data_IF_544177752591
#
_entry.id   IF_544177752591
#
_cell.length_a   1.000
_cell.length_b   1.000
_cell.length_c   1.000
_cell.angle_alpha   90.00
_cell.angle_beta   90.00
_cell.angle_gamma   90.00
#
_symmetry.space_group_name_H-M   'P 1'
#
loop_
_entity.id
_entity.type
_entity.pdbx_description
1 polymer ?
#
# COMPACT_ATOMS: atom_id res chain seq x y z
N UNK A 1 -10.08 5.81 26.29
CA UNK A 1 -8.73 6.16 26.08
C UNK A 1 -8.69 6.03 24.49
N UNK A 2 -9.05 7.25 23.94
CA UNK A 2 -8.68 7.09 22.44
C UNK A 2 -7.23 6.41 22.00
N UNK A 3 -6.76 5.88 20.99
CA UNK A 3 -5.06 5.49 20.41
C UNK A 3 -4.75 6.62 20.22
N UNK A 4 -3.65 7.01 20.15
CA UNK A 4 -2.81 7.73 19.99
C UNK A 4 -3.05 7.99 18.59
N UNK A 5 -2.85 9.25 18.07
CA UNK A 5 -2.80 9.12 16.38
C UNK A 5 -1.67 8.83 15.32
N UNK A 6 -0.72 8.39 16.24
CA UNK A 6 0.71 7.85 15.42
C UNK A 6 0.16 6.47 16.02
N UNK A 7 -0.35 5.81 16.59
CA UNK A 7 -0.70 4.40 16.93
C UNK A 7 -1.76 4.38 15.67
N UNK A 8 -2.66 4.78 15.51
CA UNK A 8 -3.73 4.38 14.02
C UNK A 8 -2.21 4.25 12.96
N UNK A 9 -2.07 5.37 12.98
CA UNK A 9 -1.06 5.22 11.54
C UNK A 9 -0.18 4.35 11.46
N UNK A 10 0.84 3.95 12.55
CA UNK A 10 2.03 3.00 12.26
C UNK A 10 1.28 1.85 12.28
N UNK A 11 0.11 1.32 13.00
CA UNK A 11 -0.48 0.12 12.86
C UNK A 11 -1.59 0.00 11.77
N UNK A 12 -1.97 0.90 11.31
CA UNK A 12 -2.96 0.61 9.62
C UNK A 12 -1.67 0.34 8.23
N UNK A 13 -0.26 1.12 8.60
CA UNK A 13 0.72 1.16 7.83
C UNK A 13 1.32 -0.26 7.44
N UNK A 14 1.76 -0.37 9.05
CA UNK A 14 2.49 -2.30 9.04
C UNK A 14 1.44 -3.09 8.92
N UNK A 15 0.49 -2.76 8.69
CA UNK A 15 -0.94 -4.32 8.42
C UNK A 15 -0.79 -4.27 6.75
N UNK A 16 -1.03 -2.72 6.00
CA UNK A 16 -1.01 -3.10 4.83
C UNK A 16 0.37 -3.49 4.03
N UNK A 17 1.72 -3.31 4.75
CA UNK A 17 3.00 -3.49 4.18
C UNK A 17 3.17 -5.25 4.23
N UNK A 18 1.82 -5.68 5.46
CA UNK A 18 2.15 -7.05 5.69
C UNK A 18 1.15 -8.12 4.72
N UNK A 19 0.26 -7.06 3.76
CA UNK A 19 -0.70 -7.23 2.68
C UNK A 19 -2.06 -7.77 3.30
N UNK A 20 -2.05 -7.11 4.26
CA UNK A 20 -3.63 -7.54 5.60
C UNK A 20 -4.64 -6.03 5.79
N UNK A 21 -5.60 -6.44 5.94
CA UNK A 21 -6.17 -4.87 5.62
C UNK A 21 -5.99 -4.53 6.77
N UNK A 22 -6.02 -2.86 7.04
CA UNK A 22 -5.53 -2.00 7.79
C UNK A 22 -6.87 -1.92 8.85
N UNK A 23 -8.11 -2.05 8.56
CA UNK A 23 -8.49 -2.36 9.71
C UNK A 23 -8.49 -3.12 10.61
N UNK A 24 -9.06 -4.53 10.22
CA UNK A 24 -9.47 -5.96 10.91
C UNK A 24 -8.01 -6.25 11.59
N UNK A 25 -6.71 -6.28 10.53
CA UNK A 25 -5.32 -7.11 10.10
C UNK A 25 -5.27 -7.87 10.22
N UNK A 26 -6.64 -8.76 10.09
CA UNK A 26 -6.46 -10.53 9.73
C UNK A 26 -7.16 -11.06 7.87
N UNK A 27 -7.72 -9.86 7.41
CA UNK A 27 -8.35 -10.32 6.31
C UNK A 27 -6.75 -10.26 5.43
N UNK A 28 -6.80 -11.00 4.52
CA UNK A 28 -5.44 -10.92 3.35
C UNK A 28 -6.11 -9.87 2.39
N UNK A 29 -5.39 -9.00 1.89
CA UNK A 29 -5.36 -7.92 0.93
C UNK A 29 -5.55 -8.27 -0.82
N UNK A 30 -4.87 -9.23 -0.90
CA UNK A 30 -4.80 -10.17 -2.00
C UNK A 30 -4.64 -11.54 -2.22
N UNK A 31 -5.06 -11.85 -3.16
CA UNK A 31 -5.41 -13.39 -3.41
C UNK A 31 -4.58 -13.71 -4.65
N UNK A 32 -3.52 -13.89 -4.48
CA UNK A 32 -2.51 -14.03 -5.00
C UNK A 32 -1.56 -12.78 -5.85
N UNK A 33 -2.13 -12.36 -6.98
CA UNK A 33 -1.54 -10.79 -7.94
C UNK A 33 -2.93 -9.59 -7.81
N UNK A 34 -4.13 -10.44 -7.34
CA UNK A 34 -5.64 -10.23 -7.23
C UNK A 34 -5.57 -9.54 -5.93
N UNK A 35 -6.29 -8.01 -5.90
CA UNK A 35 -6.69 -7.36 -5.04
C UNK A 35 -8.13 -7.92 -4.53
N UNK A 36 -8.30 -8.38 -3.07
CA UNK A 36 -9.89 -8.37 -2.83
C UNK A 36 -10.62 -7.11 -2.96
N UNK A 37 -11.95 -7.00 -3.63
CA UNK A 37 -12.63 -5.71 -2.67
C UNK A 37 -13.51 -5.43 -1.85
N UNK A 38 -13.56 -6.58 -1.26
CA UNK A 38 -13.69 -7.13 -0.26
C UNK A 38 -13.56 -7.73 1.02
N UNK A 39 -13.31 -7.46 2.41
CA UNK A 39 -12.37 -8.13 3.56
C UNK A 39 -13.15 -8.94 3.83
N UNK A 40 -12.79 -10.56 3.79
CA UNK A 40 -13.47 -11.44 4.13
C UNK A 40 -14.26 -11.70 5.40
N UNK A 41 -13.42 -10.87 6.36
CA UNK A 41 -13.49 -11.14 7.93
C UNK A 41 -14.37 -10.13 8.52
N UNK A 42 -14.53 -8.59 8.24
CA UNK A 42 -14.82 -7.66 8.50
C UNK A 42 -15.33 -6.86 7.78
N UNK A 43 -16.02 -7.57 6.27
CA UNK A 43 -16.70 -7.14 5.20
C UNK A 43 -16.39 -5.77 4.92
N UNK A 44 -15.19 -4.87 5.27
CA UNK A 44 -14.73 -3.38 5.06
C UNK A 44 -14.63 -3.30 3.33
N UNK A 45 -15.74 -2.47 2.17
CA UNK A 45 -15.42 -2.50 0.86
C UNK A 45 -13.73 -1.41 0.59
N UNK A 46 -12.92 -1.45 -0.31
CA UNK A 46 -12.08 -0.89 -0.31
C UNK A 46 -12.52 -0.15 -1.56
N UNK A 47 -13.03 -0.39 -2.73
CA UNK A 47 -13.18 0.16 -4.20
C UNK A 47 -14.76 0.95 -4.15
N UNK A 48 -14.24 1.90 -3.54
CA UNK A 48 -15.97 2.81 -3.95
C UNK A 48 -15.80 3.90 -4.94
N UNK A 49 -14.20 4.17 -5.32
CA UNK A 49 -13.73 5.29 -6.42
C UNK A 49 -12.56 5.07 -7.25
N UNK A 50 -12.17 3.84 -7.90
CA UNK A 50 -11.12 3.47 -9.07
C UNK A 50 -9.71 4.49 -8.81
N UNK A 51 -10.56 5.83 -9.28
CA UNK A 51 -9.77 7.34 -8.92
C UNK A 51 -8.88 7.63 -8.18
N UNK A 52 -9.26 7.37 -6.90
CA UNK A 52 -8.23 7.61 -5.85
C UNK A 52 -6.99 6.52 -5.51
N UNK A 53 -7.68 5.54 -4.96
CA UNK A 53 -6.57 4.57 -5.12
C UNK A 53 -5.55 4.79 -6.45
N UNK A 54 -5.91 5.26 -7.94
CA UNK A 54 -5.13 5.23 -8.94
C UNK A 54 -4.04 6.88 -8.80
N UNK A 55 -4.00 7.73 -7.81
CA UNK A 55 -3.53 8.17 -7.38
C UNK A 55 -2.08 8.04 -6.57
N UNK A 56 -2.70 7.06 -5.55
CA UNK A 56 -1.29 6.53 -5.03
C UNK A 56 -0.54 5.57 -5.24
N UNK A 57 -1.04 5.23 -6.57
CA UNK A 57 -0.52 3.91 -6.90
C UNK A 57 0.25 4.36 -8.01
N UNK A 58 0.12 5.14 -8.79
CA UNK A 58 1.36 6.14 -9.61
C UNK A 58 2.11 6.73 -8.62
N UNK A 59 2.03 7.31 -7.67
CA UNK A 59 3.43 7.85 -6.64
C UNK A 59 3.93 6.75 -6.41
N UNK A 60 3.26 5.49 -5.69
CA UNK A 60 4.20 4.29 -5.43
C UNK A 60 5.08 3.52 -6.22
N UNK A 61 4.53 3.83 -7.94
CA UNK A 61 5.20 2.85 -8.64
C UNK A 61 5.85 3.68 -9.53
N UNK A 62 6.01 5.39 -8.90
CA UNK A 62 6.96 5.89 -9.98
C UNK A 62 8.31 5.99 -8.86
N UNK A 63 8.29 5.98 -7.96
CA UNK A 63 10.02 5.73 -7.41
C UNK A 63 10.95 5.01 -7.81
N UNK A 64 10.48 3.93 -7.95
CA UNK A 64 11.18 2.73 -8.84
C UNK A 64 11.76 3.05 -10.03
N UNK A 65 10.79 3.82 -10.66
CA UNK A 65 10.95 4.45 -12.41
C UNK A 65 12.63 5.39 -12.13
N UNK A 66 11.66 6.51 -11.48
CA UNK A 66 12.33 7.40 -11.34
C UNK A 66 14.30 6.54 -10.66
N UNK A 67 14.16 6.11 -10.05
CA UNK A 67 15.73 5.31 -9.80
C UNK A 67 16.13 4.85 -10.87
N UNK A 68 15.37 4.03 -11.74
CA UNK A 68 16.20 3.57 -12.83
C UNK A 68 16.86 4.77 -14.22
N UNK A 69 15.99 5.60 -13.77
CA UNK A 69 16.40 6.93 -14.91
C UNK A 69 17.54 7.39 -14.14
N UNK A 70 17.59 7.93 -12.86
CA UNK A 70 18.65 8.58 -12.30
C UNK A 70 20.08 7.38 -12.31
N UNK A 71 20.02 6.08 -12.60
CA UNK A 71 20.75 5.66 -13.07
C UNK A 71 21.30 5.77 -14.19
N UNK A 72 20.54 5.85 -15.11
CA UNK A 72 20.60 5.91 -16.53
C UNK A 72 21.66 7.14 -16.84
N UNK A 73 20.58 8.48 -16.03
CA UNK A 73 21.28 9.93 -16.09
C UNK A 73 22.70 9.42 -15.77
N UNK A 74 22.99 9.04 -14.67
CA UNK A 74 24.91 9.41 -13.70
C UNK A 74 25.21 8.93 -14.93
N UNK A 75 25.17 7.93 -15.51
CA UNK A 75 26.12 7.08 -16.78
C UNK A 75 27.07 6.25 -16.50
N UNK A 76 26.38 5.11 -15.51
CA UNK A 76 27.04 4.20 -14.92
C UNK A 76 26.73 2.90 -15.90
N UNK A 77 25.73 2.94 -16.77
CA UNK A 77 26.10 2.29 -17.93
C UNK A 77 27.48 2.75 -19.06
N UNK A 78 27.66 3.70 -19.15
CA UNK A 78 28.83 4.15 -19.55
C UNK A 78 29.93 3.97 -18.85
N UNK A 79 30.12 4.54 -18.34
CA UNK A 79 31.86 4.03 -17.20
C UNK A 79 32.01 2.61 -17.19
N UNK A 80 30.93 1.27 -16.93
CA UNK A 80 30.88 0.37 -16.38
C UNK A 80 29.26 -0.52 -16.57
N UNK A 81 29.07 -0.75 -17.89
CA UNK A 81 28.26 -1.45 -18.45
C UNK A 81 27.56 -2.71 -17.87
N UNK A 82 28.67 -3.71 -17.54
CA UNK A 82 28.29 -5.09 -16.60
C UNK A 82 27.54 -4.49 -15.52
N UNK A 83 28.15 -3.87 -14.74
CA UNK A 83 27.57 -3.04 -13.50
C UNK A 83 26.36 -2.60 -14.04
N UNK A 84 26.19 -1.50 -14.63
CA UNK A 84 24.42 -0.66 -14.99
C UNK A 84 23.89 -1.87 -15.35
N UNK A 85 24.04 -3.03 -15.94
CA UNK A 85 23.01 -3.94 -16.65
C UNK A 85 22.40 -4.53 -15.00
N UNK A 86 23.64 -5.36 -14.52
CA UNK A 86 23.44 -5.68 -13.45
C UNK A 86 22.56 -4.69 -12.07
N UNK A 87 22.37 -3.86 -12.08
CA UNK A 87 21.79 -2.64 -11.47
C UNK A 87 20.30 -2.65 -11.80
N UNK A 88 20.34 -2.35 -13.05
CA UNK A 88 18.81 -2.40 -13.82
C UNK A 88 18.25 -3.48 -13.45
N UNK A 89 18.50 -4.96 -14.26
CA UNK A 89 18.00 -6.10 -13.80
C UNK A 89 17.87 -6.02 -12.27
N UNK A 90 18.53 -5.54 -11.45
CA UNK A 90 18.30 -5.84 -9.62
C UNK A 90 16.86 -5.11 -9.82
N UNK A 91 17.26 -3.73 -9.78
CA UNK A 91 16.19 -2.79 -9.30
C UNK A 91 14.59 -3.11 -10.12
N UNK A 92 14.74 -3.70 -11.39
CA UNK A 92 13.80 -4.45 -12.03
C UNK A 92 12.93 -5.27 -11.54
N UNK A 93 13.78 -6.76 -10.93
CA UNK A 93 13.13 -6.86 -10.05
C UNK A 93 13.13 -7.36 -8.64
N UNK A 94 13.45 -6.47 -8.08
CA UNK A 94 13.38 -5.53 -6.38
C UNK A 94 11.91 -5.13 -6.70
N UNK A 95 11.66 -4.32 -7.97
CA UNK A 95 10.13 -3.42 -8.36
C UNK A 95 9.24 -4.42 -8.29
N UNK A 96 9.52 -5.24 -9.13
CA UNK A 96 8.32 -6.29 -9.06
C UNK A 96 8.13 -6.74 -8.04
N UNK A 97 9.35 -7.72 -7.51
CA UNK A 97 8.66 -8.22 -6.00
C UNK A 97 8.18 -7.41 -4.97
N UNK A 98 8.26 -6.12 -4.93
CA UNK A 98 8.15 -5.34 -3.99
C UNK A 98 6.62 -5.15 -4.25
N UNK A 99 6.39 -4.96 -5.45
CA UNK A 99 4.66 -4.59 -6.32
C UNK A 99 3.61 -4.56 -5.11
N UNK A 100 3.60 -6.11 -4.79
CA UNK A 100 2.09 -6.19 -3.26
C UNK A 100 2.32 -5.47 -2.39
N UNK A 101 3.64 -5.33 -1.64
CA UNK A 101 3.81 -4.56 -0.46
C UNK A 101 3.60 -2.84 -1.11
N UNK A 102 3.94 -2.51 -1.65
CA UNK A 102 3.41 -0.87 -2.16
C UNK A 102 2.48 -0.68 -2.02
N UNK A 103 1.28 -1.85 -2.70
CA UNK A 103 -0.13 -1.72 -2.70
C UNK A 103 -0.66 -1.62 -1.82
N UNK A 104 -0.19 -2.63 -1.28
CA UNK A 104 -0.88 -2.82 0.22
C UNK A 104 -0.32 -1.35 1.38
N UNK A 105 0.85 -0.74 1.28
CA UNK A 105 0.67 0.12 1.62
C UNK A 105 0.15 1.27 1.41
N UNK A 106 -0.34 1.75 0.02
CA UNK A 106 -0.91 2.56 -0.58
C UNK A 106 -2.45 2.44 -0.40
N UNK A 107 -2.90 1.15 -0.46
CA UNK A 107 -4.76 0.80 0.18
C UNK A 107 -4.44 1.55 1.77
N UNK A 108 -3.44 1.29 2.95
CA UNK A 108 -3.45 1.54 4.18
C UNK A 108 -3.80 3.07 4.27
N UNK A 109 -2.64 3.58 3.38
CA UNK A 109 -2.86 5.69 2.70
C UNK A 109 -4.06 5.70 2.70
N UNK A 110 -4.60 5.25 1.83
CA UNK A 110 -6.57 5.31 1.45
C UNK A 110 -6.96 5.16 2.24
N UNK A 111 -7.05 4.37 3.14
CA UNK A 111 -7.71 4.07 4.55
C UNK A 111 -7.45 5.01 5.24
N UNK A 112 -6.53 5.85 5.69
CA UNK A 112 -6.28 6.61 6.57
C UNK A 112 -6.87 7.99 6.04
N UNK A 113 -6.63 8.16 4.94
CA UNK A 113 -7.31 9.60 4.50
C UNK A 113 -8.66 9.29 4.80
N UNK A 114 -9.53 8.84 4.28
CA UNK A 114 -10.71 8.15 4.51
C UNK A 114 -11.04 8.24 6.15
N UNK A 115 -10.38 8.00 6.93
CA UNK A 115 -10.68 7.81 8.58
C UNK A 115 -10.39 9.49 8.81
N UNK A 116 -9.36 10.62 8.81
CA UNK A 116 -9.18 11.76 9.33
C UNK A 116 -9.92 12.68 8.06
N UNK A 117 -10.36 12.19 6.90
CA UNK A 117 -11.13 13.12 5.96
C UNK A 117 -12.21 12.47 5.22
N UNK A 118 -12.92 12.20 6.11
CA UNK A 118 -14.68 11.61 5.39
C UNK A 118 -15.41 12.55 4.70
N UNK A 119 -15.39 11.50 3.71
CA UNK A 119 -16.29 12.21 2.70
C UNK A 119 -17.69 12.35 3.03
N UNK A 120 -18.43 13.47 2.64
CA UNK A 120 -20.13 13.14 3.02
C UNK A 120 -21.02 12.34 2.63
N UNK A 121 -20.36 11.37 1.17
CA UNK A 121 -21.63 10.48 0.87
C UNK A 121 -20.36 9.35 1.12
N UNK A 122 -19.70 8.84 1.54
CA UNK A 122 -18.89 7.66 2.41
C UNK A 122 -19.27 7.46 3.49
N UNK A 123 -19.36 6.10 3.61
CA UNK A 123 -19.68 5.35 5.03
C UNK A 123 -18.05 5.45 5.74
N UNK A 124 -18.36 6.18 6.69
CA UNK A 124 -16.83 6.86 7.62
C UNK A 124 -16.47 4.92 8.17
N UNK A 125 -14.94 4.36 7.46
CA UNK A 125 -14.42 3.58 7.89
C UNK A 125 -14.16 3.78 9.88
N UNK A 126 -14.77 2.85 10.18
CA UNK A 126 -14.06 2.61 11.81
C UNK A 126 -12.45 2.52 12.17
N UNK A 127 -12.25 3.74 13.16
CA UNK A 127 -10.87 3.57 13.22
C UNK A 127 -10.19 1.82 13.77
N UNK A 128 -8.50 1.71 12.94
CA UNK A 128 -8.52 0.16 13.23
C UNK A 128 -8.65 -0.53 14.72
N UNK A 129 -9.36 -1.47 14.68
CA UNK A 129 -9.74 -2.19 15.47
C UNK A 129 -8.27 -3.26 15.95
N UNK A 130 -7.98 -3.02 17.67
CA UNK A 130 -6.78 -3.17 18.35
C UNK A 130 -7.27 -4.85 18.72
N UNK A 131 -8.31 -4.92 18.87
CA UNK A 131 -8.59 -6.63 19.30
C UNK A 131 -9.83 -7.52 18.10
N UNK A 132 -9.32 -8.35 18.09
CA UNK A 132 -9.71 -9.56 16.82
C UNK A 132 -11.16 -10.14 17.11
N UNK A 133 -11.38 -9.82 18.67
CA UNK A 133 -13.02 -10.06 18.85
C UNK A 133 -13.75 -8.97 18.39
N UNK A 134 -13.25 -7.63 17.95
CA UNK A 134 -14.19 -6.50 17.88
C UNK A 134 -14.58 -6.26 16.43
N UNK A 135 -13.87 -7.37 15.65
CA UNK A 135 -14.33 -7.21 14.27
C UNK A 135 -15.41 -7.98 13.92
N UNK A 136 -15.71 -8.93 14.77
CA UNK A 136 -17.24 -9.54 14.88
C UNK A 136 -18.32 -9.03 14.65
N UNK A 137 -18.42 -7.85 15.34
CA UNK A 137 -19.88 -7.41 15.95
C UNK A 137 -20.48 -6.14 15.06
#
# INVERSE_FOLDING_TARGET
MQPSHSNVITTALGRGLRKRYPHCGQGHLFSGWSQLERCSICGLTFVQDPGDIWAFTIIGNRVPIFVMIVVIYFGVMRSHPVIGITLLLALLVAGIWTTPNRWGSAIALHYLSRVYWPQPADPIPPTPTTDPGEAER
#
